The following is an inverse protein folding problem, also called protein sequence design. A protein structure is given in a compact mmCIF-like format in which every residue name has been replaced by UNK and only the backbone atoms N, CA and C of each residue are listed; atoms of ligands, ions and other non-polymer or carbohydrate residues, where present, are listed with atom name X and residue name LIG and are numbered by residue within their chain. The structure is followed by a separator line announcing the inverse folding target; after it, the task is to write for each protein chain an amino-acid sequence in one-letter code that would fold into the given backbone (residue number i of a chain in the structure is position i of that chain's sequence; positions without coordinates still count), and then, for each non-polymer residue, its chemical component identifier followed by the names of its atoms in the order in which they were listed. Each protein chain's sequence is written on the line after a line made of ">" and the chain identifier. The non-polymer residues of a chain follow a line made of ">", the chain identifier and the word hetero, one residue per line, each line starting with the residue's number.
data_IF_193566466246
#
_entry.id   IF_193566466246
#
_cell.length_a   1.000
_cell.length_b   1.000
_cell.length_c   1.000
_cell.angle_alpha   90.00
_cell.angle_beta   90.00
_cell.angle_gamma   90.00
#
_symmetry.space_group_name_H-M   'P 1'
#
loop_
_entity.id
_entity.type
_entity.pdbx_description
1 polymer ?
#
# COMPACT_ATOMS: atom_id res chain seq x y z
N UNK A 1 -28.02 6.66 11.36
CA UNK A 1 -27.14 6.25 10.03
C UNK A 1 -26.33 7.47 9.59
N UNK A 2 -24.79 6.83 9.02
CA UNK A 2 -24.15 7.88 8.15
C UNK A 2 -22.92 7.83 8.10
N UNK A 3 -22.25 7.00 9.25
CA UNK A 3 -20.51 6.85 9.32
C UNK A 3 -19.69 5.95 8.01
N UNK A 4 -20.51 4.93 7.65
CA UNK A 4 -19.77 3.65 6.76
C UNK A 4 -19.33 4.35 5.40
N UNK A 5 -19.44 5.70 4.93
CA UNK A 5 -19.18 6.72 3.83
C UNK A 5 -17.82 6.66 3.39
N UNK A 6 -17.70 7.33 4.30
CA UNK A 6 -16.36 8.05 4.52
C UNK A 6 -14.83 6.73 4.57
N UNK A 7 -14.99 5.70 4.91
CA UNK A 7 -13.80 4.87 4.77
C UNK A 7 -13.69 4.18 3.56
N UNK A 8 -14.53 4.03 2.72
CA UNK A 8 -14.72 3.38 1.30
C UNK A 8 -14.79 4.55 0.73
N UNK A 9 -15.04 5.86 0.75
CA UNK A 9 -14.41 6.93 -0.67
C UNK A 9 -12.68 7.75 -0.58
N UNK A 10 -12.50 7.39 0.94
CA UNK A 10 -10.62 7.49 1.14
C UNK A 10 -10.44 6.35 0.22
N UNK A 11 -10.85 5.09 0.60
CA UNK A 11 -9.96 3.91 -0.08
C UNK A 11 -10.28 4.06 -1.52
N UNK A 12 -11.35 4.43 -1.65
CA UNK A 12 -11.69 4.85 -3.60
C UNK A 12 -11.24 5.82 -4.04
N UNK A 13 -10.68 6.76 -3.33
CA UNK A 13 -9.68 8.39 -3.71
C UNK A 13 -8.39 7.77 -3.66
N UNK A 14 -8.24 6.81 -3.05
CA UNK A 14 -6.86 6.02 -2.96
C UNK A 14 -6.49 5.34 -3.86
N UNK A 15 -7.34 4.48 -4.59
CA UNK A 15 -6.91 3.78 -5.34
C UNK A 15 -7.22 4.44 -6.75
N UNK A 16 -8.19 5.15 -6.81
CA UNK A 16 -7.94 6.14 -8.18
C UNK A 16 -6.72 7.54 -8.36
N UNK A 17 -6.28 8.11 -7.22
CA UNK A 17 -4.97 8.46 -6.98
C UNK A 17 -3.84 7.77 -7.53
N UNK A 18 -3.80 6.60 -6.88
CA UNK A 18 -2.51 5.35 -7.16
C UNK A 18 -2.59 5.05 -9.09
N UNK A 19 -4.02 5.12 -9.25
CA UNK A 19 -4.20 4.78 -11.19
C UNK A 19 -4.12 5.86 -11.72
N UNK A 20 -3.99 7.16 -11.27
CA UNK A 20 -4.23 8.40 -11.79
C UNK A 20 -1.96 8.56 -12.13
N UNK A 21 -1.87 8.55 -10.82
CA UNK A 21 -0.48 8.74 -10.68
C UNK A 21 0.52 7.21 -11.95
N UNK A 22 -0.01 6.34 -11.95
CA UNK A 22 0.71 5.07 -12.45
C UNK A 22 0.46 5.46 -14.10
N UNK A 23 -0.95 6.28 -14.78
CA UNK A 23 -1.08 6.33 -15.87
C UNK A 23 -0.30 8.06 -15.97
N UNK A 24 0.28 8.81 -15.19
CA UNK A 24 1.35 9.81 -15.50
C UNK A 24 2.45 9.22 -15.30
N UNK A 25 2.78 8.47 -15.18
CA UNK A 25 4.17 7.76 -15.39
C UNK A 25 4.52 7.11 -16.66
N UNK A 26 3.43 6.67 -17.00
CA UNK A 26 2.97 5.96 -18.56
C UNK A 26 3.16 6.61 -20.06
N UNK A 27 2.68 7.79 -19.41
CA UNK A 27 2.29 9.13 -20.12
C UNK A 27 3.73 9.56 -20.74
N UNK A 28 4.34 10.32 -19.20
CA UNK A 28 5.70 10.79 -19.60
C UNK A 28 6.83 9.59 -20.28
N UNK A 29 7.02 8.40 -20.39
CA UNK A 29 7.68 8.00 -21.43
C UNK A 29 7.56 7.69 -22.69
N UNK A 30 6.48 8.68 -23.35
CA UNK A 30 6.24 8.95 -24.73
C UNK A 30 7.09 9.39 -25.59
N UNK A 31 8.29 9.43 -25.01
CA UNK A 31 9.82 10.06 -25.74
C UNK A 31 10.28 8.41 -26.96
N UNK A 32 10.27 7.58 -26.61
CA UNK A 32 11.03 6.65 -27.30
C UNK A 32 10.22 5.33 -27.77
N UNK A 33 9.63 4.89 -28.71
CA UNK A 33 9.56 3.55 -29.34
C UNK A 33 8.47 3.02 -28.59
N UNK A 34 7.24 3.27 -29.73
CA UNK A 34 6.09 2.15 -29.22
C UNK A 34 6.62 0.57 -29.12
N UNK A 35 6.87 0.31 -28.22
CA UNK A 35 7.60 -1.27 -28.02
C UNK A 35 6.42 -1.78 -26.83
N UNK A 36 6.07 -2.92 -27.91
CA UNK A 36 4.88 -3.79 -27.42
C UNK A 36 4.85 -4.74 -26.52
N UNK A 37 3.92 -4.80 -25.47
CA UNK A 37 3.67 -5.29 -24.26
C UNK A 37 4.10 -6.74 -24.01
N UNK A 38 4.25 -7.55 -25.52
CA UNK A 38 4.22 -8.66 -25.57
C UNK A 38 5.36 -8.98 -25.69
N UNK A 39 6.49 -7.89 -25.91
CA UNK A 39 7.78 -8.54 -25.98
C UNK A 39 8.75 -8.13 -24.42
N UNK A 40 9.57 -9.21 -24.41
CA UNK A 40 10.09 -9.51 -23.03
C UNK A 40 11.18 -8.45 -23.01
N UNK A 41 11.85 -7.80 -23.44
CA UNK A 41 12.60 -6.86 -23.38
C UNK A 41 12.29 -5.37 -22.93
N UNK A 42 11.50 -5.46 -23.72
CA UNK A 42 10.19 -4.08 -23.42
C UNK A 42 9.62 -3.80 -22.03
N UNK A 43 8.84 -4.82 -21.46
CA UNK A 43 8.65 -5.09 -20.08
C UNK A 43 10.10 -5.21 -19.42
N UNK A 44 11.11 -6.17 -19.92
CA UNK A 44 12.03 -5.56 -18.71
C UNK A 44 12.79 -4.31 -18.96
N UNK A 45 12.66 -2.99 -19.63
CA UNK A 45 12.89 -2.21 -19.72
C UNK A 45 11.90 -1.23 -18.79
N UNK A 46 10.46 -1.01 -19.40
CA UNK A 46 9.87 -0.69 -18.36
C UNK A 46 9.63 -1.14 -17.00
N UNK A 47 10.05 -2.20 -16.77
CA UNK A 47 9.98 -2.41 -15.23
C UNK A 47 11.76 -1.98 -14.58
N UNK A 48 12.58 -1.81 -15.13
CA UNK A 48 13.24 -1.17 -14.82
C UNK A 48 13.67 0.12 -15.14
N UNK A 49 12.75 0.65 -15.75
CA UNK A 49 12.62 2.21 -15.98
C UNK A 49 11.46 2.67 -14.03
N UNK A 50 10.83 1.55 -14.20
CA UNK A 50 9.80 1.91 -12.98
C UNK A 50 9.95 1.60 -11.47
N UNK A 51 11.28 0.77 -11.41
CA UNK A 51 12.24 0.90 -10.32
C UNK A 51 13.19 1.45 -10.16
N UNK A 52 12.97 2.67 -10.83
CA UNK A 52 14.53 4.05 -11.03
C UNK A 52 13.42 4.46 -10.26
N UNK A 53 12.05 4.69 -10.58
CA UNK A 53 11.07 6.05 -10.22
C UNK A 53 10.45 5.49 -8.57
N UNK A 54 10.82 4.33 -8.07
CA UNK A 54 10.19 4.00 -6.37
C UNK A 54 11.47 4.64 -5.70
N UNK A 55 11.05 5.24 -5.11
CA UNK A 55 11.55 5.73 -3.43
C UNK A 55 11.81 4.87 -2.73
N UNK A 56 13.25 4.94 -2.11
CA UNK A 56 13.62 4.05 -1.47
C UNK A 56 13.46 4.37 -0.06
N UNK A 57 13.70 4.02 1.09
CA UNK A 57 13.64 4.38 2.45
C UNK A 57 14.39 4.82 3.35
N UNK A 58 14.40 5.79 4.29
CA UNK A 58 15.25 6.62 4.96
C UNK A 58 16.40 6.00 5.32
N UNK A 59 18.00 6.36 4.42
CA UNK A 59 19.10 5.67 4.93
C UNK A 59 19.67 4.40 3.38
N UNK A 60 18.20 4.17 2.67
CA UNK A 60 18.17 3.16 1.65
C UNK A 60 18.09 4.15 0.03
N UNK A 61 17.93 4.28 -0.86
CA UNK A 61 17.63 5.10 -1.47
C UNK A 61 16.68 4.41 -2.53
N UNK A 62 17.17 2.85 -2.36
CA UNK A 62 16.80 1.96 -3.39
C UNK A 62 15.41 1.19 -2.70
N UNK A 63 14.65 0.96 -3.77
CA UNK A 63 13.52 -0.02 -3.66
C UNK A 63 13.70 -1.72 -3.18
N UNK A 64 12.81 -2.23 -2.21
CA UNK A 64 12.89 -3.73 -1.91
C UNK A 64 12.25 -4.30 -3.21
N UNK A 65 13.01 -5.46 -3.79
CA UNK A 65 12.29 -5.97 -4.96
C UNK A 65 10.88 -6.84 -4.57
N UNK A 66 10.73 -6.72 -3.20
CA UNK A 66 9.31 -6.87 -3.47
C UNK A 66 8.58 -6.11 -3.40
N UNK A 67 8.39 -4.77 -3.56
CA UNK A 67 7.99 -3.68 -3.47
C UNK A 67 7.71 -3.35 -5.32
N UNK A 68 8.89 -3.80 -5.79
CA UNK A 68 8.87 -3.61 -7.85
C UNK A 68 7.60 -4.85 -7.93
N UNK A 69 8.08 -5.64 -6.73
CA UNK A 69 7.07 -7.36 -7.98
C UNK A 69 5.94 -7.12 -7.14
N UNK A 70 5.14 -6.04 -6.30
CA UNK A 70 3.84 -5.70 -5.82
C UNK A 70 3.57 -4.76 -6.94
N UNK A 71 4.28 -3.68 -7.36
CA UNK A 71 3.60 -2.60 -8.19
C UNK A 71 3.30 -3.98 -9.83
N UNK A 72 4.70 -4.68 -10.18
CA UNK A 72 4.23 -5.72 -11.17
C UNK A 72 3.09 -6.51 -11.29
N UNK A 73 2.55 -7.10 -10.04
CA UNK A 73 1.51 -7.34 -10.35
C UNK A 73 -0.01 -7.00 -9.81
N UNK A 74 0.27 -5.39 -9.65
CA UNK A 74 -1.02 -5.01 -9.30
C UNK A 74 -0.95 -4.35 -11.30
N UNK A 75 0.24 -4.02 -12.07
CA UNK A 75 -0.06 -3.89 -13.00
C UNK A 75 -0.47 -4.96 -14.09
N UNK A 76 -0.25 -6.16 -13.73
CA UNK A 76 -0.85 -7.08 -14.31
C UNK A 76 -2.15 -6.99 -14.42
N UNK A 77 -2.20 -7.26 -13.25
CA UNK A 77 -3.87 -7.56 -12.90
C UNK A 77 -4.55 -6.42 -13.51
N UNK A 78 -4.26 -5.44 -13.20
CA UNK A 78 -4.76 -3.81 -13.76
C UNK A 78 -5.11 -3.69 -15.65
N UNK A 79 -4.00 -4.79 -16.10
CA UNK A 79 -4.01 -4.86 -17.47
C UNK A 79 -4.92 -6.01 -18.00
N UNK A 80 -4.63 -6.89 -17.20
CA UNK A 80 -5.87 -8.05 -17.55
C UNK A 80 -7.46 -7.31 -17.24
N UNK A 81 -7.81 -6.67 -16.93
CA UNK A 81 -9.07 -5.92 -16.47
C UNK A 81 -9.38 -5.80 -17.74
N UNK A 82 -8.12 -4.59 -18.17
CA UNK A 82 -8.46 -3.18 -18.91
C UNK A 82 -8.42 -3.84 -20.30
N UNK A 83 -7.81 -4.62 -20.54
CA UNK A 83 -7.69 -5.72 -22.03
C UNK A 83 -8.19 -7.14 -21.91
N UNK A 84 -8.96 -8.03 -21.59
CA UNK A 84 -9.53 -9.14 -21.54
C UNK A 84 -8.73 -9.85 -22.60
N UNK A 85 -8.67 -9.61 -23.92
CA UNK A 85 -9.05 -10.19 -25.15
C UNK A 85 -7.15 -10.15 -25.38
N UNK A 86 -6.55 -9.61 -24.91
CA UNK A 86 -5.15 -9.93 -25.14
C UNK A 86 -4.08 -9.33 -23.76
N UNK A 87 -4.65 -10.65 -22.70
CA UNK A 87 -3.97 -10.48 -21.30
C UNK A 87 -2.43 -10.70 -21.61
N UNK A 88 -1.39 -10.64 -21.15
CA UNK A 88 0.38 -10.75 -20.56
C UNK A 88 0.42 -11.86 -20.35
N UNK A 89 0.96 -13.17 -21.48
CA UNK A 89 0.98 -14.49 -20.58
C UNK A 89 1.52 -14.50 -20.06
N UNK A 90 0.99 -15.67 -19.21
CA UNK A 90 1.67 -15.61 -17.53
C UNK A 90 2.90 -16.18 -18.00
N UNK A 91 3.66 -16.78 -18.77
CA UNK A 91 5.11 -17.37 -19.04
C UNK A 91 6.07 -15.50 -18.77
N UNK A 92 5.49 -14.62 -19.65
CA UNK A 92 6.10 -13.46 -19.73
C UNK A 92 6.24 -12.90 -18.75
N UNK A 93 5.16 -13.02 -17.65
CA UNK A 93 4.81 -12.51 -16.63
C UNK A 93 5.72 -13.26 -15.07
N UNK A 94 5.80 -14.10 -15.11
CA UNK A 94 6.41 -14.83 -14.65
C UNK A 94 8.08 -14.54 -15.27
N UNK A 95 8.60 -14.51 -16.26
CA UNK A 95 10.29 -13.73 -16.89
C UNK A 95 10.42 -12.56 -15.97
N UNK A 96 9.43 -11.91 -16.24
CA UNK A 96 9.25 -10.59 -15.45
C UNK A 96 9.70 -10.64 -14.24
N UNK A 97 9.02 -11.53 -13.13
CA UNK A 97 8.93 -11.53 -12.15
C UNK A 97 10.22 -12.32 -11.74
N UNK A 98 10.93 -12.96 -12.57
CA UNK A 98 12.28 -14.01 -12.20
C UNK A 98 13.38 -12.60 -12.60
N UNK A 99 13.46 -11.68 -13.54
CA UNK A 99 14.22 -10.60 -14.07
C UNK A 99 14.18 -9.35 -12.58
N UNK A 100 13.20 -9.12 -11.87
CA UNK A 100 13.50 -8.20 -10.29
C UNK A 100 13.52 -8.48 -9.65
N UNK A 101 13.72 -10.18 -9.08
CA UNK A 101 14.51 -11.03 -8.47
C UNK A 101 15.52 -11.28 -8.31
N UNK A 102 16.17 -11.39 -9.94
CA UNK A 102 17.23 -11.66 -10.70
C UNK A 102 18.38 -10.43 -10.53
N UNK A 103 18.40 -10.10 -11.77
CA UNK A 103 19.25 -9.21 -12.29
C UNK A 103 19.23 -7.77 -11.76
N UNK A 104 18.00 -7.25 -12.12
CA UNK A 104 17.47 -6.24 -11.64
C UNK A 104 17.98 -5.91 -9.83
N UNK A 105 17.47 -6.87 -8.93
CA UNK A 105 18.26 -6.94 -7.94
C UNK A 105 18.94 -7.01 -7.55
N UNK A 106 20.37 -7.56 -8.27
CA UNK A 106 21.62 -7.11 -8.05
C UNK A 106 22.02 -5.94 -8.91
N UNK A 107 21.87 -5.48 -9.98
CA UNK A 107 22.06 -4.43 -10.34
C UNK A 107 22.14 -2.98 -9.57
N UNK A 108 20.49 -3.23 -9.09
CA UNK A 108 20.25 -2.21 -8.15
C UNK A 108 20.68 -2.30 -6.62
N UNK A 109 21.37 -3.18 -6.33
CA UNK A 109 21.70 -3.83 -4.89
C UNK A 109 20.16 -3.45 -3.97
N UNK A 110 18.83 -3.97 -4.77
CA UNK A 110 18.15 -4.12 -3.66
C UNK A 110 18.17 -4.82 -2.64
N UNK A 111 17.59 -4.56 -1.08
CA UNK A 111 17.22 -5.29 -0.40
C UNK A 111 16.62 -6.46 -0.13
N UNK A 112 17.15 -7.72 0.01
CA UNK A 112 16.25 -8.87 0.00
C UNK A 112 15.78 -9.26 1.31
N UNK A 113 15.88 -8.53 2.41
CA UNK A 113 15.71 -8.27 3.72
C UNK A 113 14.28 -7.54 3.96
N UNK A 114 13.00 -8.45 4.53
CA UNK A 114 11.76 -7.56 5.18
C UNK A 114 12.57 -6.98 5.97
N UNK A 115 12.45 -5.46 5.89
CA UNK A 115 12.42 -4.33 7.29
C UNK A 115 12.16 -5.54 8.63
N UNK A 116 13.09 -5.43 9.55
CA UNK A 116 12.55 -5.77 10.62
C UNK A 116 11.32 -5.35 12.01
N UNK A 117 10.27 -5.45 11.83
CA UNK A 117 8.99 -5.37 12.15
C UNK A 117 9.67 -4.38 13.75
N UNK A 118 9.48 -2.98 13.72
CA UNK A 118 9.77 -2.27 14.73
C UNK A 118 8.13 -2.67 15.61
N UNK A 119 7.95 -2.95 16.52
CA UNK A 119 6.76 -3.32 18.20
C UNK A 119 6.38 -1.58 18.57
N UNK A 120 5.69 -0.88 19.14
CA UNK A 120 5.70 0.25 19.63
C UNK A 120 5.84 -0.65 21.32
N UNK A 121 6.84 -0.16 21.91
CA UNK A 121 7.12 -0.50 23.59
C UNK A 121 6.44 0.25 24.42
N UNK A 122 6.18 -0.26 25.51
CA UNK A 122 5.22 0.12 26.65
C UNK A 122 5.67 1.86 26.75
N UNK A 123 6.88 2.46 26.41
CA UNK A 123 7.10 3.79 26.52
C UNK A 123 6.60 4.67 25.04
N UNK A 124 6.82 3.87 24.15
CA UNK A 124 6.29 4.47 23.06
C UNK A 124 4.70 4.73 23.46
N UNK A 125 4.27 3.86 23.76
CA UNK A 125 2.43 3.71 24.21
C UNK A 125 2.31 5.23 25.18
N UNK A 126 3.03 5.25 26.05
CA UNK A 126 3.16 6.03 27.27
C UNK A 126 2.99 7.60 26.88
N UNK A 127 3.75 7.63 25.98
CA UNK A 127 4.45 8.96 25.42
C UNK A 127 3.05 9.57 24.28
N UNK A 128 2.95 8.49 23.65
CA UNK A 128 1.33 8.62 22.76
C UNK A 128 0.34 8.86 23.72
N UNK A 129 0.52 8.43 24.58
CA UNK A 129 -0.96 8.83 25.65
C UNK A 129 -0.83 9.68 26.19
N UNK A 130 0.41 10.55 26.53
CA UNK A 130 0.28 11.45 27.01
C UNK A 130 0.22 12.70 26.16
N UNK A 131 0.89 12.74 24.92
CA UNK A 131 0.73 13.70 23.83
C UNK A 131 -1.03 13.97 23.13
N UNK A 132 -1.27 12.37 22.99
CA UNK A 132 -2.54 12.61 22.81
C UNK A 132 -3.59 13.34 23.57
N UNK A 133 -3.49 13.66 24.85
CA UNK A 133 -4.07 14.09 26.08
C UNK A 133 -3.44 15.23 26.36
N UNK A 134 -2.60 15.64 26.18
CA UNK A 134 -1.90 16.78 25.64
C UNK A 134 -2.13 17.69 24.99
N UNK A 135 -2.36 18.01 23.71
CA UNK A 135 -3.14 18.06 22.43
C UNK A 135 -4.22 18.82 22.74
N UNK A 136 -3.88 19.92 23.62
CA UNK A 136 -5.44 20.77 23.90
C UNK A 136 -5.57 21.49 22.78
N UNK A 137 -4.54 22.29 21.76
CA UNK A 137 -4.92 22.40 20.95
C UNK A 137 -5.97 21.85 19.36
N UNK A 138 -5.75 20.85 20.13
CA UNK A 138 -7.01 19.79 18.21
C UNK A 138 -8.62 20.00 19.06
N UNK A 139 -9.50 21.26 18.62
CA UNK A 139 -10.37 20.70 18.86
C UNK A 139 -11.14 19.73 18.26
N UNK A 140 -11.69 18.53 19.17
CA UNK A 140 -12.60 17.47 18.24
C UNK A 140 -13.66 17.78 17.86
N UNK A 141 -14.34 17.78 17.07
CA UNK A 141 -15.68 17.78 16.41
C UNK A 141 -16.59 17.18 17.06
N UNK A 142 -16.10 16.24 18.32
CA UNK A 142 -17.18 15.13 18.93
C UNK A 142 -15.90 14.95 19.85
N UNK A 143 -16.27 15.79 22.03
CA UNK A 143 -15.81 15.53 22.93
C UNK A 143 -15.65 13.74 23.17
N UNK A 144 -15.78 13.13 22.47
CA UNK A 144 -15.18 11.39 22.88
C UNK A 144 -14.68 11.07 22.03
N UNK A 145 -14.10 11.76 20.85
CA UNK A 145 -13.35 11.26 19.76
C UNK A 145 -12.02 11.06 20.36
N UNK A 146 -11.43 11.35 21.01
CA UNK A 146 -10.06 11.14 21.71
C UNK A 146 -9.98 9.86 22.96
N UNK A 147 -11.68 9.58 23.58
CA UNK A 147 -11.78 8.58 24.16
C UNK A 147 -11.84 7.23 23.67
N UNK A 148 -12.53 7.59 22.14
CA UNK A 148 -12.41 6.43 21.30
C UNK A 148 -11.26 6.09 20.63
N UNK A 149 -10.16 7.02 20.11
CA UNK A 149 -9.22 6.93 19.66
C UNK A 149 -8.34 6.09 20.69
N UNK A 150 -8.35 6.17 21.43
CA UNK A 150 -7.39 5.94 22.79
C UNK A 150 -7.84 4.61 23.22
N UNK A 151 -9.15 4.20 22.96
CA UNK A 151 -10.10 2.84 23.26
C UNK A 151 -9.45 2.10 22.40
N UNK A 152 -9.52 2.67 20.98
CA UNK A 152 -9.34 1.69 19.88
C UNK A 152 -7.71 1.01 19.78
N UNK A 153 -6.68 2.54 19.97
CA UNK A 153 -5.60 1.92 20.24
C UNK A 153 -4.89 0.95 21.13
N UNK A 154 -5.52 1.24 22.43
CA UNK A 154 -5.57 -0.24 23.41
C UNK A 154 -6.10 -1.24 23.11
N UNK A 155 -7.65 -1.80 22.59
CA UNK A 155 -8.08 -2.46 21.68
C UNK A 155 -6.85 -3.62 20.93
N UNK A 156 -6.00 -2.44 20.39
CA UNK A 156 -4.69 -2.93 19.76
C UNK A 156 -4.01 -3.37 20.03
N UNK A 157 -3.04 -3.08 21.28
CA UNK A 157 -2.01 -3.02 22.50
C UNK A 157 -2.07 -4.32 22.95
N UNK A 158 -3.65 -4.59 23.63
CA UNK A 158 -4.00 -5.55 24.57
C UNK A 158 -4.40 -6.59 23.86
N UNK A 159 -4.75 -6.35 22.14
CA UNK A 159 -5.80 -6.89 21.44
C UNK A 159 -4.46 -8.13 20.57
N UNK A 160 -5.09 -9.22 20.29
CA UNK A 160 -4.14 -10.09 19.11
C UNK A 160 -4.78 -9.79 17.79
N UNK A 161 -5.85 -9.43 17.78
CA UNK A 161 -7.30 -9.37 16.70
C UNK A 161 -6.42 -7.91 15.78
N UNK A 162 -7.15 -7.90 14.86
CA UNK A 162 -6.43 -6.79 13.68
C UNK A 162 -7.40 -5.81 13.65
N UNK A 163 -7.35 -4.75 13.21
CA UNK A 163 -8.25 -3.54 13.24
C UNK A 163 -9.51 -3.78 13.00
N UNK A 164 -9.60 -4.37 12.37
CA UNK A 164 -11.21 -4.94 11.67
C UNK A 164 -11.70 -5.36 11.95
N UNK A 165 -11.40 -6.02 12.90
CA UNK A 165 -12.12 -7.11 13.65
C UNK A 165 -12.92 -6.62 14.59
N UNK A 166 -11.92 -5.52 15.55
CA UNK A 166 -12.95 -4.60 16.10
C UNK A 166 -13.82 -3.97 15.80
N UNK A 167 -13.50 -3.56 14.56
CA UNK A 167 -14.66 -2.60 13.55
C UNK A 167 -15.65 -3.15 13.73
N UNK A 168 -15.49 -4.39 12.68
CA UNK A 168 -16.91 -5.29 12.63
C UNK A 168 -17.08 -5.60 13.93
N UNK A 169 -16.90 -5.88 14.89
CA UNK A 169 -17.28 -6.35 16.84
C UNK A 169 -18.15 -5.07 16.98
N UNK A 170 -17.79 -4.30 16.43
CA UNK A 170 -18.41 -2.64 17.10
C UNK A 170 -19.73 -2.12 16.33
N UNK A 171 -19.37 -2.64 14.78
CA UNK A 171 -20.58 -2.23 14.12
C UNK A 171 -21.96 -3.48 14.06
N UNK A 172 -21.91 -4.64 14.39
CA UNK A 172 -22.99 -5.32 14.51
C UNK A 172 -23.99 -4.68 15.24
N UNK A 173 -24.69 -4.57 14.47
CA UNK A 173 -26.40 -4.14 15.30
C UNK A 173 -26.99 -5.51 16.40
N UNK A 174 -26.81 -4.95 17.27
CA UNK A 174 -28.00 -5.48 18.23
C UNK A 174 -29.01 -6.32 18.36
N UNK A 175 -29.30 -7.37 16.89
CA UNK A 175 -30.70 -8.11 17.11
C UNK A 175 -31.03 -9.01 17.91
N UNK A 176 -30.40 -8.32 19.43
CA UNK A 176 -31.39 -8.97 20.63
C UNK A 176 -31.52 -7.58 21.47
N UNK A 177 -33.09 -7.02 21.05
CA UNK A 177 -33.85 -6.55 21.89
C UNK A 177 -34.50 -7.28 22.53
N UNK A 178 -34.99 -7.91 23.43
CA UNK A 178 -36.09 -8.71 24.05
C UNK A 178 -37.04 -7.65 24.85
#
# INVERSE_FOLDING_TARGET
>A
MGKAKSAAVALQLGCQRSIENESDIVTNTKGETQESPYVLKSLEGFIRTYAYSIDGEEGIDVPGSETVRKHWNAFTAAWQRRYPETPIPRGMASSITQFINGPLAKEMGMPKTKRPRRFATKNVMRHFAKQLWAADWVESKRPATLVDDWGLLLGNAYSSSRIGEYIESSCRSDENEC
#
